data_IF_213450151271
#
_entry.id   IF_213450151271
#
_cell.length_a   1.000
_cell.length_b   1.000
_cell.length_c   1.000
_cell.angle_alpha   90.00
_cell.angle_beta   90.00
_cell.angle_gamma   90.00
#
_symmetry.space_group_name_H-M   'P 1'
#
loop_
_entity.id
_entity.type
_entity.pdbx_description
1 polymer ?
#
# COMPACT_ATOMS: atom_id res chain seq x y z
N UNK A 1 1.07 -28.19 -2.75
CA UNK A 1 1.81 -27.16 -2.94
C UNK A 1 0.73 -25.79 -2.29
N UNK A 2 1.33 -25.11 -1.42
CA UNK A 2 0.40 -23.70 -0.94
C UNK A 2 0.40 -22.82 -1.91
N UNK A 3 -0.77 -22.84 -1.73
CA UNK A 3 -0.95 -21.32 -3.09
C UNK A 3 -0.20 -19.81 -2.07
N UNK A 4 0.45 -19.01 -3.09
CA UNK A 4 1.03 -17.89 -2.78
C UNK A 4 0.04 -16.82 -1.97
N UNK A 5 -0.91 -17.11 -2.76
CA UNK A 5 -2.26 -16.45 -1.93
C UNK A 5 -2.40 -17.19 -0.18
N UNK A 6 -2.67 -18.11 0.19
CA UNK A 6 -2.89 -18.83 0.96
C UNK A 6 -1.65 -18.08 2.34
N UNK A 7 -0.17 -18.06 1.53
CA UNK A 7 1.13 -17.97 2.02
C UNK A 7 0.70 -16.30 2.84
N UNK A 8 0.41 -15.53 1.98
CA UNK A 8 0.80 -13.89 2.37
C UNK A 8 -0.64 -13.74 3.10
N UNK A 9 -1.77 -14.38 3.02
CA UNK A 9 -3.22 -14.63 4.04
C UNK A 9 -2.17 -14.58 5.65
N UNK A 10 -1.31 -15.70 5.55
CA UNK A 10 -1.10 -16.30 6.74
C UNK A 10 0.06 -15.27 7.43
N UNK A 11 0.65 -14.69 6.45
CA UNK A 11 1.89 -14.00 6.89
C UNK A 11 1.27 -12.64 7.35
N UNK A 12 0.42 -12.29 6.87
CA UNK A 12 -0.54 -11.25 7.26
C UNK A 12 -0.86 -11.23 8.38
N UNK A 13 -2.12 -12.21 8.93
CA UNK A 13 -2.21 -12.55 10.16
C UNK A 13 -1.82 -13.22 11.64
N UNK A 14 -0.36 -13.39 11.13
CA UNK A 14 0.60 -13.58 11.96
C UNK A 14 1.07 -11.90 12.41
N UNK A 15 1.38 -11.43 11.57
CA UNK A 15 1.76 -9.54 11.71
C UNK A 15 0.93 -9.02 12.58
N UNK A 16 -0.54 -9.18 11.85
CA UNK A 16 -1.36 -8.41 12.89
C UNK A 16 -1.69 -9.06 14.26
N UNK A 17 -1.62 -10.51 14.59
CA UNK A 17 -1.18 -10.37 16.03
C UNK A 17 -0.21 -9.96 16.81
N UNK A 18 0.88 -9.62 16.25
CA UNK A 18 2.23 -9.38 17.08
C UNK A 18 2.25 -8.02 16.81
N UNK A 19 0.92 -7.05 16.99
CA UNK A 19 0.99 -5.60 16.58
C UNK A 19 -0.26 -5.46 17.68
N UNK A 20 0.34 -4.99 18.91
CA UNK A 20 -0.97 -4.66 19.59
C UNK A 20 -1.08 -3.05 19.30
N UNK A 21 -3.19 -3.20 19.36
CA UNK A 21 -3.67 -1.96 18.14
C UNK A 21 -3.98 -1.09 17.56
N UNK A 22 -3.57 -2.27 16.77
CA UNK A 22 -3.44 -2.34 15.11
C UNK A 22 -5.30 -2.82 14.68
N UNK A 23 -6.20 -1.83 13.96
CA UNK A 23 -7.34 -1.78 13.60
C UNK A 23 -7.14 -1.69 12.09
N UNK A 24 -7.63 -3.01 11.15
CA UNK A 24 -8.02 -2.76 10.11
C UNK A 24 -9.40 -2.30 9.66
N UNK A 25 -9.68 -1.09 8.70
CA UNK A 25 -10.58 -0.44 8.60
C UNK A 25 -11.10 -0.44 6.87
N UNK A 26 -12.12 -0.91 6.40
CA UNK A 26 -12.36 -0.96 4.94
C UNK A 26 -13.17 0.58 4.89
N UNK A 27 -12.14 1.32 3.44
CA UNK A 27 -12.60 2.13 3.51
C UNK A 27 -12.87 2.66 1.88
N UNK A 28 -13.60 3.66 1.42
CA UNK A 28 -13.80 3.97 -0.22
C UNK A 28 -12.18 4.34 -0.61
N UNK A 29 -12.31 4.16 -1.85
CA UNK A 29 -10.99 3.91 -2.84
C UNK A 29 -10.37 5.54 -2.98
N UNK A 30 -11.66 6.24 -2.48
CA UNK A 30 -10.63 7.82 -2.59
C UNK A 30 -10.17 7.89 -1.22
N UNK A 31 -10.57 7.29 -0.39
CA UNK A 31 -9.61 7.69 0.97
C UNK A 31 -8.09 7.20 0.86
N UNK A 32 -8.18 5.88 0.48
CA UNK A 32 -7.22 4.91 -0.11
C UNK A 32 -6.62 5.45 -0.96
N UNK A 33 -6.31 6.57 -2.08
CA UNK A 33 -6.25 6.79 -3.46
C UNK A 33 -4.76 6.65 -3.79
N UNK A 34 -4.07 7.02 -2.54
CA UNK A 34 -2.65 7.06 -2.53
C UNK A 34 -2.13 5.76 -3.29
N UNK A 35 -2.63 4.49 -1.98
CA UNK A 35 -2.04 3.62 -2.19
C UNK A 35 -2.41 2.24 -3.34
N UNK A 36 -3.83 2.91 -3.90
CA UNK A 36 -4.50 2.47 -5.44
C UNK A 36 -3.00 3.04 -6.34
N UNK A 37 -3.11 4.21 -6.12
CA UNK A 37 -1.54 4.67 -7.30
C UNK A 37 -0.13 4.03 -7.13
N UNK A 38 0.00 4.05 -5.65
CA UNK A 38 1.17 3.02 -5.80
C UNK A 38 1.25 1.72 -6.31
N UNK A 39 -0.13 0.94 -6.25
CA UNK A 39 -0.31 -0.41 -6.44
C UNK A 39 0.07 -0.05 -7.99
N UNK A 40 -0.97 0.55 -8.77
CA UNK A 40 -0.42 0.87 -10.44
C UNK A 40 0.33 1.00 -10.60
N UNK A 41 1.59 1.79 -10.17
CA UNK A 41 2.76 2.32 -10.39
C UNK A 41 3.69 1.08 -10.02
N UNK A 42 3.84 0.16 -9.05
CA UNK A 42 4.59 -1.18 -8.56
C UNK A 42 4.72 -1.90 -10.05
N UNK A 43 3.66 -1.81 -11.09
CA UNK A 43 3.86 -2.81 -12.30
C UNK A 43 4.68 -1.92 -13.21
N UNK A 44 4.87 -0.99 -13.29
CA UNK A 44 5.98 0.07 -14.26
C UNK A 44 7.30 -0.15 -13.81
N UNK A 45 7.25 0.07 -12.02
CA UNK A 45 8.38 0.52 -11.56
C UNK A 45 8.81 -0.99 -10.35
N UNK A 46 8.95 -2.37 -10.93
CA UNK A 46 9.38 -3.02 -10.09
C UNK A 46 10.87 -3.09 -8.84
N UNK A 47 11.80 -2.59 -9.66
CA UNK A 47 12.73 -2.33 -9.32
C UNK A 47 13.42 -0.86 -8.62
N UNK A 48 11.96 -0.21 -7.90
CA UNK A 48 12.97 1.31 -8.00
C UNK A 48 12.31 1.38 -6.58
N UNK A 49 12.60 1.94 -5.93
CA UNK A 49 12.69 3.06 -4.71
C UNK A 49 11.51 4.33 -4.87
N UNK A 50 10.56 4.35 -4.49
CA UNK A 50 10.18 5.93 -4.31
C UNK A 50 10.07 6.50 -3.33
N UNK A 51 11.06 7.49 -3.03
CA UNK A 51 11.32 8.22 -2.60
C UNK A 51 10.83 10.07 -2.61
N UNK A 52 10.83 10.67 -1.95
CA UNK A 52 9.79 12.31 -2.05
C UNK A 52 10.81 12.71 -3.57
N UNK A 53 12.05 12.88 -3.83
CA UNK A 53 12.42 13.27 -4.65
C UNK A 53 12.67 12.49 -6.07
N UNK A 54 11.63 11.66 -6.13
CA UNK A 54 12.17 10.75 -7.49
C UNK A 54 9.84 10.63 -7.95
N UNK A 55 9.36 10.84 -6.56
CA UNK A 55 8.22 10.65 -6.55
C UNK A 55 7.43 11.08 -8.12
N UNK A 56 6.27 10.15 -9.11
CA UNK A 56 5.43 10.62 -9.55
C UNK A 56 4.73 12.04 -9.17
N UNK A 57 4.86 13.44 -9.72
CA UNK A 57 4.05 14.45 -9.74
C UNK A 57 2.26 14.00 -9.16
N UNK A 58 1.81 13.17 -9.75
CA UNK A 58 0.01 12.80 -9.22
C UNK A 58 0.28 12.13 -7.93
N UNK A 59 1.44 11.20 -7.51
CA UNK A 59 1.85 11.42 -6.02
C UNK A 59 1.90 11.89 -5.22
N UNK A 60 2.81 13.14 -5.65
CA UNK A 60 2.87 14.37 -4.49
C UNK A 60 1.67 14.67 -4.33
N UNK A 61 1.33 15.56 -5.55
CA UNK A 61 -0.36 15.76 -5.19
C UNK A 61 -1.35 15.30 -4.31
N UNK A 62 -1.78 13.77 -4.39
CA UNK A 62 -2.62 13.33 -3.36
C UNK A 62 -1.53 13.54 -2.09
N UNK A 63 -0.68 13.28 -1.93
CA UNK A 63 0.10 13.69 -0.28
C UNK A 63 0.22 14.61 0.69
N UNK A 64 0.33 15.81 -0.47
CA UNK A 64 0.19 17.22 -0.15
C UNK A 64 -1.08 17.97 -0.59
N UNK A 65 -1.88 17.06 -1.08
CA UNK A 65 -3.33 17.89 -0.74
C UNK A 65 -4.44 17.89 0.23
N UNK A 66 -4.18 19.08 1.11
CA UNK A 66 -4.88 19.14 2.13
C UNK A 66 -6.46 19.20 1.64
N UNK A 67 -7.06 18.31 2.38
CA UNK A 67 -8.12 18.50 2.78
C UNK A 67 -8.17 19.33 3.62
#
# INVERSE_FOLDING_TARGET
>A
MFSIFAIIVQDCQSLLLSLPNVKVHFVKQSTNRLADVIARFSRSFSDHTICETNAPAIMLDILYFKC
#
